data_IF_029194831102
#
_entry.id   IF_029194831102
#
_cell.length_a   1.000
_cell.length_b   1.000
_cell.length_c   1.000
_cell.angle_alpha   90.00
_cell.angle_beta   90.00
_cell.angle_gamma   90.00
#
_symmetry.space_group_name_H-M   'P 1'
#
loop_
_entity.id
_entity.type
_entity.pdbx_description
1 polymer ?
#
# COMPACT_ATOMS: atom_id res chain seq x y z
N UNK A 1 -65.53 -13.06 -43.55
CA UNK A 1 -65.02 -14.34 -42.36
C UNK A 1 -63.37 -14.09 -42.40
N UNK A 2 -62.96 -13.98 -41.40
CA UNK A 2 -61.38 -14.07 -41.09
C UNK A 2 -60.46 -13.36 -42.00
N UNK A 3 -59.76 -12.61 -41.96
CA UNK A 3 -58.84 -11.76 -40.36
C UNK A 3 -57.40 -12.64 -40.58
N UNK A 4 -56.52 -11.72 -40.95
CA UNK A 4 -54.90 -12.16 -40.13
C UNK A 4 -54.20 -11.02 -41.48
N UNK A 5 -52.86 -10.30 -41.32
CA UNK A 5 -52.44 -9.65 -39.93
C UNK A 5 -51.06 -8.85 -40.18
N UNK A 6 -51.31 -7.43 -39.65
CA UNK A 6 -50.01 -6.96 -40.20
C UNK A 6 -48.66 -7.38 -38.96
N UNK A 7 -47.61 -6.85 -39.34
CA UNK A 7 -46.63 -6.27 -38.51
C UNK A 7 -45.98 -6.75 -38.04
N UNK A 8 -44.72 -6.44 -37.47
CA UNK A 8 -43.94 -5.73 -36.90
C UNK A 8 -42.19 -6.23 -36.40
N UNK A 9 -41.46 -5.59 -37.15
CA UNK A 9 -39.32 -4.94 -37.05
C UNK A 9 -39.85 -4.93 -35.76
N UNK A 10 -39.22 -6.33 -34.13
CA UNK A 10 -38.87 -5.89 -32.88
C UNK A 10 -37.79 -5.70 -32.54
N UNK A 11 -36.61 -4.77 -32.67
CA UNK A 11 -35.40 -4.41 -32.28
C UNK A 11 -35.37 -5.01 -30.91
N UNK A 12 -34.71 -6.41 -30.62
CA UNK A 12 -34.21 -7.05 -29.12
C UNK A 12 -32.55 -6.45 -28.83
N UNK A 13 -33.01 -5.19 -28.73
CA UNK A 13 -31.78 -4.13 -27.89
C UNK A 13 -32.21 -4.15 -26.09
N UNK A 14 -31.79 -5.63 -25.57
CA UNK A 14 -32.14 -5.75 -24.43
C UNK A 14 -31.22 -5.17 -23.74
N UNK A 15 -32.08 -4.73 -23.40
CA UNK A 15 -31.07 -2.97 -22.12
C UNK A 15 -30.83 -3.23 -20.63
N UNK A 16 -29.47 -4.10 -20.77
CA UNK A 16 -28.58 -4.21 -19.59
C UNK A 16 -28.72 -2.38 -18.65
N UNK A 17 -30.27 -2.19 -18.09
CA UNK A 17 -30.23 -1.63 -17.09
C UNK A 17 -29.82 -2.67 -15.50
N UNK A 18 -28.47 -2.84 -15.54
CA UNK A 18 -28.35 -3.16 -13.93
C UNK A 18 -28.42 -2.02 -13.19
N UNK A 19 -29.81 -1.98 -12.48
CA UNK A 19 -29.87 -1.17 -11.29
C UNK A 19 -28.94 -2.15 -10.36
N UNK A 20 -27.74 -0.99 -10.63
CA UNK A 20 -26.90 -0.99 -9.61
C UNK A 20 -27.37 -0.37 -8.31
N UNK A 21 -28.14 -0.97 -7.40
CA UNK A 21 -28.51 -0.57 -6.23
C UNK A 21 -27.38 -0.86 -5.30
N UNK A 22 -26.50 0.37 -6.07
CA UNK A 22 -25.46 0.56 -5.33
C UNK A 22 -25.79 1.36 -4.34
N UNK A 23 -25.96 0.54 -2.59
CA UNK A 23 -25.29 1.51 -1.39
C UNK A 23 -24.85 2.29 -1.16
N UNK A 24 -24.95 3.68 -1.34
CA UNK A 24 -23.56 4.85 -1.76
C UNK A 24 -22.97 4.53 0.02
N UNK A 25 -21.60 3.98 0.41
CA UNK A 25 -21.37 3.96 1.30
C UNK A 25 -20.73 4.84 1.42
N UNK A 26 -20.37 5.92 0.60
CA UNK A 26 -19.14 7.09 0.75
C UNK A 26 -19.91 7.88 1.14
N UNK A 27 -21.51 8.69 0.65
CA UNK A 27 -22.30 9.42 1.18
C UNK A 27 -22.79 9.55 2.71
N UNK A 28 -22.65 7.96 2.80
CA UNK A 28 -22.92 7.82 4.50
C UNK A 28 -21.46 7.76 5.58
N UNK A 29 -20.53 7.95 4.78
CA UNK A 29 -19.25 7.39 5.35
C UNK A 29 -18.62 9.20 5.66
N UNK A 30 -19.32 9.63 4.12
CA UNK A 30 -18.92 11.21 4.14
C UNK A 30 -19.57 12.40 5.01
N UNK A 31 -20.72 11.96 5.67
CA UNK A 31 -21.83 12.50 6.03
C UNK A 31 -21.31 12.52 7.73
N UNK A 32 -20.57 11.45 8.29
CA UNK A 32 -20.28 11.03 9.25
C UNK A 32 -19.09 11.56 9.48
N UNK A 33 -18.27 11.88 8.73
CA UNK A 33 -16.48 12.31 8.96
C UNK A 33 -17.18 14.18 8.86
N UNK A 34 -17.47 14.75 7.91
CA UNK A 34 -18.12 15.72 7.81
C UNK A 34 -18.45 16.62 9.26
N UNK A 35 -19.36 15.19 9.67
CA UNK A 35 -20.32 15.42 11.14
C UNK A 35 -19.07 15.91 12.12
N UNK A 36 -18.15 14.85 12.45
CA UNK A 36 -17.55 14.74 13.56
C UNK A 36 -16.04 16.06 13.15
N UNK A 37 -16.38 16.41 11.95
CA UNK A 37 -14.92 17.48 11.89
C UNK A 37 -15.85 18.57 12.57
N UNK A 38 -17.22 19.04 11.75
CA UNK A 38 -17.86 20.01 12.59
C UNK A 38 -17.74 20.30 14.35
N UNK A 39 -17.94 18.77 15.33
CA UNK A 39 -18.11 18.53 16.34
C UNK A 39 -16.69 18.60 17.18
N UNK A 40 -15.59 18.79 15.89
CA UNK A 40 -14.19 18.68 16.08
C UNK A 40 -14.02 17.43 17.46
N UNK A 41 -14.29 16.38 16.96
CA UNK A 41 -14.56 15.09 17.81
C UNK A 41 -13.05 14.47 17.16
N UNK A 42 -12.33 14.59 17.65
CA UNK A 42 -11.10 13.95 16.68
C UNK A 42 -11.49 12.78 16.99
N UNK A 43 -11.50 11.96 18.31
CA UNK A 43 -11.86 10.52 18.74
C UNK A 43 -12.42 9.82 17.32
N UNK A 44 -13.64 10.59 16.79
CA UNK A 44 -14.81 9.97 15.95
C UNK A 44 -14.12 9.90 14.36
N UNK A 45 -12.96 11.09 14.40
CA UNK A 45 -12.48 11.23 12.92
C UNK A 45 -11.43 10.46 12.86
N UNK A 46 -11.02 9.78 13.78
CA UNK A 46 -9.85 8.70 13.80
C UNK A 46 -9.90 7.40 13.38
N UNK A 47 -11.55 7.11 13.96
CA UNK A 47 -12.13 5.83 13.43
C UNK A 47 -12.24 5.63 12.14
N UNK A 48 -12.57 7.39 11.10
CA UNK A 48 -12.81 6.54 10.02
C UNK A 48 -11.71 7.28 8.96
N UNK A 49 -10.66 8.25 9.41
CA UNK A 49 -9.59 8.63 8.49
C UNK A 49 -8.18 7.78 8.88
N UNK A 50 -7.61 7.19 8.27
CA UNK A 50 -5.92 6.68 9.11
C UNK A 50 -5.43 8.28 9.22
N UNK A 51 -5.80 9.18 8.55
CA UNK A 51 -4.58 10.33 8.25
C UNK A 51 -6.10 11.51 8.59
N UNK A 52 -6.45 11.71 9.37
CA UNK A 52 -7.47 13.15 9.49
C UNK A 52 -7.65 14.38 9.45
N UNK A 53 -7.62 15.15 8.81
CA UNK A 53 -7.25 16.82 8.70
C UNK A 53 -8.27 17.49 9.42
N UNK A 54 -7.84 18.94 9.18
CA UNK A 54 -8.32 19.38 10.01
C UNK A 54 -9.21 20.57 8.78
N UNK A 55 -10.26 20.64 8.79
CA UNK A 55 -10.58 21.24 7.62
C UNK A 55 -12.00 22.41 8.34
N UNK A 56 -12.09 23.56 8.12
CA UNK A 56 -12.91 24.18 8.20
C UNK A 56 -14.44 24.79 7.07
N UNK A 57 -15.36 23.93 7.46
CA UNK A 57 -16.17 23.38 6.64
C UNK A 57 -17.57 24.15 6.74
N UNK A 58 -18.33 24.60 5.83
CA UNK A 58 -19.33 25.42 6.36
C UNK A 58 -20.14 24.21 5.47
N UNK A 59 -19.98 23.80 4.01
CA UNK A 59 -20.58 22.96 3.73
C UNK A 59 -19.70 21.73 2.34
N UNK A 60 -20.46 20.76 1.85
CA UNK A 60 -19.55 20.03 0.89
C UNK A 60 -20.59 19.52 0.01
N UNK A 61 -20.20 19.08 -0.90
CA UNK A 61 -20.65 18.49 -2.09
C UNK A 61 -19.94 17.05 -3.28
N UNK A 62 -20.52 16.15 -3.18
CA UNK A 62 -19.72 15.33 -3.71
C UNK A 62 -20.01 15.69 -5.48
N UNK A 63 -18.86 16.09 -6.14
CA UNK A 63 -18.49 16.04 -7.13
C UNK A 63 -18.55 15.07 -8.38
N UNK A 64 -17.99 13.87 -7.89
CA UNK A 64 -17.71 12.71 -8.69
C UNK A 64 -17.74 11.63 -7.65
N UNK A 65 -17.44 10.08 -7.92
CA UNK A 65 -17.14 8.79 -7.48
C UNK A 65 -17.07 8.20 -8.92
N UNK A 66 -15.72 7.66 -8.34
CA UNK A 66 -14.94 6.89 -9.60
C UNK A 66 -16.05 4.77 -9.32
N UNK A 67 -15.92 4.20 -10.18
CA UNK A 67 -16.16 2.63 -10.00
C UNK A 67 -15.67 1.97 -8.96
N UNK A 68 -16.56 1.32 -7.93
CA UNK A 68 -15.66 -0.10 -7.36
C UNK A 68 -14.62 -0.78 -7.99
N UNK A 69 -13.25 -0.15 -7.52
CA UNK A 69 -12.58 -1.35 -8.12
C UNK A 69 -12.22 -2.55 -6.76
N UNK A 70 -12.16 -3.56 -7.41
CA UNK A 70 -12.05 -4.80 -6.31
C UNK A 70 -10.85 -5.63 -7.17
N UNK A 71 -9.59 -5.58 -6.32
CA UNK A 71 -8.43 -6.22 -6.24
C UNK A 71 -8.36 -7.07 -5.06
N UNK A 72 -7.30 -8.42 -5.60
CA UNK A 72 -7.08 -9.22 -4.72
C UNK A 72 -6.28 -8.65 -3.56
N UNK A 73 -6.49 -9.17 -2.18
CA UNK A 73 -5.48 -8.67 -0.86
C UNK A 73 -4.30 -8.73 -1.29
N UNK A 74 -3.47 -7.72 -0.98
CA UNK A 74 -1.62 -7.76 -1.58
C UNK A 74 -0.85 -7.84 -0.25
N UNK A 75 -1.61 -8.12 0.76
CA UNK A 75 -1.12 -8.34 2.33
C UNK A 75 -0.31 -9.69 1.96
N UNK A 76 -1.18 -10.83 1.89
CA UNK A 76 0.00 -12.18 1.73
C UNK A 76 0.88 -11.93 0.95
N UNK A 77 0.66 -11.56 -0.41
CA UNK A 77 2.23 -11.42 -1.20
C UNK A 77 2.98 -10.38 -0.89
N UNK A 78 2.68 -9.23 -0.28
CA UNK A 78 3.76 -8.23 0.39
C UNK A 78 4.33 -9.13 1.46
N UNK A 79 3.83 -9.58 2.69
CA UNK A 79 4.55 -10.74 3.49
C UNK A 79 5.40 -11.62 2.84
N UNK A 80 4.98 -12.53 1.60
CA UNK A 80 6.27 -13.37 0.98
C UNK A 80 6.62 -12.68 0.90
N UNK A 81 7.07 -11.63 0.20
CA UNK A 81 8.10 -10.48 -0.56
C UNK A 81 9.07 -10.85 0.64
N UNK A 82 8.46 -10.08 1.53
CA UNK A 82 9.38 -9.34 2.87
C UNK A 82 10.46 -10.32 3.25
N UNK A 83 9.76 -12.03 3.37
CA UNK A 83 10.64 -12.66 4.01
C UNK A 83 11.04 -13.44 3.07
N UNK A 84 11.10 -13.16 1.58
CA UNK A 84 12.54 -13.71 0.59
C UNK A 84 13.11 -12.82 0.85
N UNK A 85 13.19 -11.55 0.82
CA UNK A 85 14.20 -10.12 1.32
C UNK A 85 14.90 -10.54 2.44
N UNK A 86 14.08 -10.73 3.27
CA UNK A 86 14.93 -10.92 4.76
C UNK A 86 16.19 -12.42 4.55
N UNK A 87 15.43 -13.47 3.93
CA UNK A 87 16.20 -14.35 3.65
C UNK A 87 17.72 -13.87 3.04
N UNK A 88 17.28 -13.47 1.65
CA UNK A 88 18.31 -12.71 1.29
C UNK A 88 19.34 -11.96 1.98
N UNK A 89 19.12 -10.89 2.59
CA UNK A 89 19.64 -10.01 3.48
C UNK A 89 19.88 -10.76 4.39
N UNK A 90 19.87 -11.99 5.13
CA UNK A 90 20.52 -12.81 5.83
C UNK A 90 21.58 -13.40 5.50
N UNK A 91 21.09 -14.54 3.93
CA UNK A 91 22.48 -15.38 3.28
C UNK A 91 23.38 -14.65 2.73
N UNK A 92 23.60 -13.23 2.48
CA UNK A 92 24.50 -12.42 2.02
C UNK A 92 25.49 -11.52 3.09
N UNK A 93 24.85 -11.84 4.53
CA UNK A 93 25.97 -11.08 5.46
C UNK A 93 27.53 -12.23 5.54
N UNK A 94 27.19 -13.12 4.93
CA UNK A 94 28.11 -13.99 5.22
C UNK A 94 29.14 -13.92 3.90
N UNK A 95 28.81 -13.67 2.34
CA UNK A 95 29.51 -13.15 1.21
C UNK A 95 30.05 -11.80 1.41
N UNK A 96 29.63 -10.61 2.43
CA UNK A 96 29.92 -9.44 2.03
C UNK A 96 31.06 -9.73 4.04
N UNK A 97 30.88 -10.25 4.79
CA UNK A 97 31.84 -10.42 5.95
C UNK A 97 33.06 -11.33 5.11
N UNK A 98 33.09 -12.63 4.40
CA UNK A 98 34.07 -12.77 3.73
C UNK A 98 34.80 -12.22 2.97
N UNK A 99 34.06 -11.08 1.86
CA UNK A 99 34.93 -10.20 0.73
C UNK A 99 35.69 -9.10 2.11
N UNK A 100 35.19 -8.72 2.71
CA UNK A 100 35.57 -7.74 3.81
C UNK A 100 37.01 -8.18 4.75
N UNK A 101 37.28 -9.53 5.35
CA UNK A 101 38.08 -10.34 5.30
C UNK A 101 39.22 -10.29 4.73
N UNK A 102 39.03 -11.11 3.25
CA UNK A 102 40.35 -11.48 2.25
C UNK A 102 40.45 -9.55 2.19
N UNK A 103 39.63 -8.32 2.03
CA UNK A 103 40.31 -6.75 2.01
C UNK A 103 41.19 -7.03 3.36
N UNK A 104 40.89 -7.18 4.84
CA UNK A 104 41.70 -7.16 5.67
C UNK A 104 43.42 -7.86 5.76
N UNK A 105 42.79 -9.14 5.34
CA UNK A 105 44.16 -9.88 4.75
C UNK A 105 45.23 -9.26 3.68
N UNK A 106 44.67 -8.84 2.64
CA UNK A 106 45.47 -8.18 1.91
C UNK A 106 45.83 -7.07 2.12
N UNK A 107 45.32 -6.08 3.18
CA UNK A 107 46.05 -4.78 3.65
C UNK A 107 46.73 -5.28 4.85
N UNK A 108 46.46 -6.32 5.60
CA UNK A 108 48.12 -7.16 6.37
C UNK A 108 49.20 -7.35 5.56
N UNK A 109 48.80 -7.80 4.41
CA UNK A 109 50.06 -8.40 3.42
C UNK A 109 51.04 -6.88 3.47
N UNK A 110 50.37 -6.41 2.55
CA UNK A 110 50.74 -4.60 2.09
C UNK A 110 51.46 -4.38 3.39
N UNK A 111 51.17 -3.82 4.63
CA UNK A 111 51.50 -3.44 5.86
C UNK A 111 53.08 -4.14 5.70
N UNK A 112 52.93 -5.57 6.13
CA UNK A 112 53.95 -6.36 6.06
C UNK A 112 54.91 -6.11 4.79
N UNK A 113 54.45 -6.38 3.74
CA UNK A 113 55.62 -5.84 2.45
C UNK A 113 56.75 -5.12 2.80
N UNK A 114 58.61 -5.67 2.78
CA UNK A 114 59.71 -4.54 2.93
C UNK A 114 60.07 -4.08 1.46
N UNK A 115 59.64 -4.95 0.57
CA UNK A 115 60.50 -4.56 -0.79
C UNK A 115 59.49 -3.95 -1.20
N UNK A 116 60.07 -3.48 -2.85
CA UNK A 116 59.03 -2.39 -3.50
C UNK A 116 58.40 -3.90 -4.61
N UNK A 117 59.14 -4.68 -4.76
CA UNK A 117 58.10 -5.89 -5.62
C UNK A 117 57.21 -6.25 -4.87
N UNK A 118 57.23 -6.01 -3.95
CA UNK A 118 56.39 -7.21 -2.58
C UNK A 118 54.98 -6.06 -2.50
N UNK A 119 55.60 -4.93 -2.42
CA UNK A 119 54.52 -3.60 -1.95
C UNK A 119 53.75 -3.42 -3.47
N UNK A 120 54.25 -3.67 -4.59
CA UNK A 120 53.65 -3.41 -5.61
C UNK A 120 52.35 -4.87 -6.00
N UNK A 121 52.90 -5.83 -5.81
CA UNK A 121 52.39 -7.20 -6.07
C UNK A 121 51.31 -7.22 -5.01
N UNK A 122 51.15 -6.66 -3.23
CA UNK A 122 49.81 -6.37 -2.57
C UNK A 122 49.36 -5.56 -2.70
N UNK A 123 49.99 -4.19 -3.19
CA UNK A 123 48.55 -3.34 -3.46
C UNK A 123 47.88 -3.51 -4.46
N UNK A 124 48.03 -4.52 -5.50
CA UNK A 124 47.21 -5.06 -6.94
C UNK A 124 46.32 -5.90 -6.03
N UNK A 125 46.82 -7.15 -5.48
CA UNK A 125 45.85 -8.04 -4.35
C UNK A 125 44.88 -6.69 -3.33
N UNK A 126 45.14 -5.44 -3.05
CA UNK A 126 44.12 -4.92 -1.98
C UNK A 126 43.36 -4.19 -3.11
N UNK A 127 43.53 -3.84 -4.47
CA UNK A 127 42.66 -3.13 -5.18
C UNK A 127 41.92 -4.45 -5.80
N UNK A 128 42.24 -5.77 -5.72
CA UNK A 128 41.04 -6.75 -6.19
C UNK A 128 40.33 -6.71 -5.07
N UNK A 129 40.66 -7.08 -3.98
CA UNK A 129 39.60 -7.36 -2.94
C UNK A 129 39.03 -6.09 -2.57
N UNK A 130 39.39 -4.94 -2.36
CA UNK A 130 38.54 -3.95 -2.72
C UNK A 130 37.52 -4.06 -3.69
N UNK A 131 37.80 -4.26 -4.75
CA UNK A 131 36.63 -3.86 -5.80
C UNK A 131 35.78 -5.27 -5.37
N UNK A 132 36.18 -6.44 -5.13
CA UNK A 132 35.11 -7.56 -4.45
C UNK A 132 34.14 -7.14 -3.20
N UNK A 133 34.70 -6.17 -2.56
CA UNK A 133 34.06 -5.71 -0.93
C UNK A 133 33.06 -4.68 -1.63
N UNK A 134 33.62 -3.78 -2.04
CA UNK A 134 32.83 -2.65 -2.67
C UNK A 134 31.70 -3.18 -3.34
N UNK A 135 31.96 -4.23 -4.21
CA UNK A 135 30.47 -5.07 -5.07
C UNK A 135 29.48 -5.41 -3.97
N UNK A 136 30.36 -6.63 -3.48
CA UNK A 136 29.22 -6.90 -1.95
C UNK A 136 28.90 -6.17 -1.09
N UNK A 137 29.07 -5.30 -0.62
CA UNK A 137 28.45 -4.45 0.15
C UNK A 137 27.70 -3.34 -0.54
N UNK A 138 27.69 -3.18 -1.62
CA UNK A 138 26.45 -2.26 -2.12
C UNK A 138 25.35 -3.07 -2.68
N UNK A 139 25.45 -4.85 -2.94
CA UNK A 139 24.77 -5.42 -3.28
C UNK A 139 24.01 -5.82 -1.68
N UNK A 140 24.27 -5.47 -1.04
CA UNK A 140 24.10 -5.51 0.55
C UNK A 140 23.40 -4.63 1.02
N UNK A 141 23.65 -3.34 0.94
CA UNK A 141 22.93 -2.27 1.47
C UNK A 141 21.49 -1.95 -0.31
N UNK A 142 21.79 -2.72 -1.13
CA UNK A 142 20.39 -2.53 -1.81
C UNK A 142 19.84 -3.82 -1.62
N UNK A 143 19.76 -4.92 -1.21
CA UNK A 143 18.87 -5.98 -0.37
C UNK A 143 18.23 -5.12 0.91
N UNK A 144 19.46 -4.69 1.82
CA UNK A 144 19.02 -3.84 2.88
C UNK A 144 17.46 -2.84 2.61
N UNK A 145 18.02 -1.84 1.84
CA UNK A 145 17.26 -1.23 1.46
C UNK A 145 15.71 -1.52 0.63
N UNK A 146 15.77 -2.62 -0.11
CA UNK A 146 14.32 -3.31 -0.79
C UNK A 146 13.78 -4.30 0.60
N UNK A 147 14.53 -4.84 1.01
CA UNK A 147 14.15 -5.42 2.66
C UNK A 147 13.37 -4.35 3.22
N UNK A 148 13.71 -3.13 3.93
CA UNK A 148 12.92 -2.38 4.71
C UNK A 148 11.70 -1.61 3.74
N UNK A 149 11.63 -1.28 2.32
CA UNK A 149 10.96 -1.12 1.98
C UNK A 149 9.91 -1.51 1.49
N UNK A 150 10.05 -3.08 1.42
CA UNK A 150 9.15 -4.48 1.72
C UNK A 150 8.53 -4.31 3.19
N UNK A 151 8.98 -4.26 3.72
CA UNK A 151 8.84 -3.94 5.47
C UNK A 151 7.56 -3.02 5.65
N UNK A 152 8.07 -1.86 5.27
CA UNK A 152 7.79 -0.72 5.09
C UNK A 152 6.02 -0.62 4.27
N UNK A 153 6.45 -1.15 3.13
CA UNK A 153 4.65 -1.39 2.59
C UNK A 153 3.89 -2.75 3.41
N UNK A 154 4.22 -4.28 3.83
CA UNK A 154 3.56 -4.66 4.51
C UNK A 154 3.22 -4.05 5.79
N UNK A 155 3.61 -3.30 6.35
CA UNK A 155 3.50 -2.72 8.00
C UNK A 155 2.40 -1.87 7.41
N UNK A 156 2.09 -0.56 6.24
CA UNK A 156 1.37 0.22 6.25
C UNK A 156 0.11 -0.90 5.67
N UNK A 157 0.23 -1.73 4.60
CA UNK A 157 -1.02 -2.58 4.26
C UNK A 157 -1.69 -2.83 5.20
N UNK A 158 -0.73 -3.66 6.65
CA UNK A 158 -1.44 -4.32 7.84
C UNK A 158 -2.08 -3.39 8.92
N UNK A 159 -1.89 -2.07 8.87
CA UNK A 159 -2.20 -0.94 9.67
C UNK A 159 -3.73 -0.28 8.43
N UNK A 160 -3.54 -0.44 7.84
CA UNK A 160 -5.02 -0.45 6.81
C UNK A 160 -6.35 -1.23 6.56
N UNK A 161 -5.17 -2.63 6.85
CA UNK A 161 -6.60 -3.94 6.68
C UNK A 161 -6.88 -3.66 8.53
N UNK A 162 -6.52 -3.98 9.74
CA UNK A 162 -6.67 -3.76 10.73
C UNK A 162 -7.59 -2.68 10.70
N UNK A 163 -7.31 -1.50 10.38
CA UNK A 163 -8.03 0.00 10.29
C UNK A 163 -9.25 -0.58 10.00
N UNK A 164 -9.53 -0.79 8.81
CA UNK A 164 -10.82 -1.28 8.18
C UNK A 164 -11.20 -2.36 8.84
N UNK A 165 -10.91 -3.27 9.59
CA UNK A 165 -11.77 -4.28 10.19
C UNK A 165 -11.75 -4.12 11.32
N UNK A 166 -11.93 -2.19 11.78
CA UNK A 166 -11.82 -2.45 13.15
C UNK A 166 -11.05 -3.04 14.25
N UNK A 167 -9.94 -3.73 14.37
CA UNK A 167 -9.19 -4.25 15.27
C UNK A 167 -7.94 -3.72 15.15
N UNK A 168 -7.76 -3.66 16.50
CA UNK A 168 -6.12 -3.05 16.81
C UNK A 168 -5.11 -4.20 16.56
N UNK A 169 -5.60 -5.37 16.48
CA UNK A 169 -4.49 -6.59 16.12
C UNK A 169 -4.87 -7.50 15.87
N UNK A 170 -4.72 -8.94 15.04
CA UNK A 170 -5.18 -9.98 14.77
C UNK A 170 -4.58 -10.58 14.02
N UNK A 171 -3.64 -11.91 14.69
CA UNK A 171 -2.57 -12.47 15.13
C UNK A 171 -2.26 -13.08 12.83
N UNK A 172 -3.10 -13.46 12.79
CA UNK A 172 -3.18 -13.83 11.00
C UNK A 172 -3.44 -12.95 10.29
N UNK A 173 -3.55 -11.79 10.62
CA UNK A 173 -3.91 -10.66 9.43
C UNK A 173 -3.09 -10.72 7.77
N UNK A 174 -1.98 -11.08 8.04
CA UNK A 174 -0.46 -11.06 7.12
C UNK A 174 -0.99 -12.65 6.22
N UNK A 175 -1.87 -13.77 7.00
CA UNK A 175 -2.28 -14.80 6.10
C UNK A 175 -4.25 -14.49 5.30
N UNK A 176 -4.42 -13.76 5.56
CA UNK A 176 -5.93 -13.14 5.66
C UNK A 176 -5.76 -13.05 3.58
N UNK A 177 -6.76 -13.71 3.06
CA UNK A 177 -7.11 -13.61 1.68
C UNK A 177 -8.34 -13.17 1.22
N UNK A 178 -8.38 -12.61 0.54
CA UNK A 178 -9.96 -11.71 -0.22
C UNK A 178 -9.69 -10.68 -1.14
N UNK A 179 -10.62 -10.21 -0.97
CA UNK A 179 -10.53 -8.45 -1.87
C UNK A 179 -10.30 -7.28 -1.19
N UNK A 180 -9.87 -6.08 -1.38
CA UNK A 180 -9.84 -4.64 -1.14
C UNK A 180 -10.93 -4.26 -2.41
N UNK A 181 -11.76 -3.43 -1.94
CA UNK A 181 -12.76 -2.68 -2.66
C UNK A 181 -12.20 -1.69 -2.24
N UNK A 182 -11.86 -0.58 -3.27
CA UNK A 182 -11.39 1.32 -3.54
C UNK A 182 -12.42 1.69 -4.33
N UNK A 183 -12.47 3.11 -4.13
CA UNK A 183 -12.99 4.24 -4.79
C UNK A 183 -12.90 5.57 -3.80
N UNK A 184 -12.42 6.67 -5.24
CA UNK A 184 -11.79 7.87 -5.19
C UNK A 184 -13.61 8.63 -5.65
N UNK A 185 -13.27 9.95 -4.32
CA UNK A 185 -14.58 10.56 -3.98
C UNK A 185 -14.14 12.12 -4.45
N UNK A 186 -14.75 12.62 -5.13
CA UNK A 186 -14.36 13.92 -5.71
C UNK A 186 -15.55 14.96 -4.90
N UNK A 187 -14.87 15.79 -3.88
CA UNK A 187 -15.85 17.10 -2.95
C UNK A 187 -15.33 18.13 -3.46
N UNK A 188 -16.32 18.72 -3.42
CA UNK A 188 -16.35 20.44 -3.34
C UNK A 188 -16.72 20.63 -1.87
N UNK A 189 -15.86 21.97 -1.26
CA UNK A 189 -15.66 22.47 0.27
C UNK A 189 -15.66 23.77 0.07
N UNK A 190 -16.79 24.07 0.26
CA UNK A 190 -17.13 25.30 1.28
C UNK A 190 -16.67 25.93 2.23
N UNK A 191 -15.36 26.41 2.47
CA UNK A 191 -14.78 27.40 4.20
C UNK A 191 -15.97 28.16 4.76
N UNK A 192 -16.07 28.64 5.85
CA UNK A 192 -16.72 29.47 6.36
C UNK A 192 -16.13 30.90 5.95
N UNK A 193 -15.73 31.18 4.89
CA UNK A 193 -14.88 32.27 4.11
C UNK A 193 -15.59 32.84 3.02
N UNK A 194 -16.65 31.46 2.34
CA UNK A 194 -17.09 31.26 1.24
C UNK A 194 -16.13 30.53 0.29
N UNK A 195 -14.77 30.38 0.52
CA UNK A 195 -13.76 29.57 -0.65
C UNK A 195 -14.16 28.61 -0.65
N UNK A 196 -14.32 28.15 -2.41
CA UNK A 196 -14.34 27.13 -2.52
C UNK A 196 -13.04 26.01 -2.88
N UNK A 197 -12.99 25.15 -2.33
CA UNK A 197 -11.64 23.95 -2.69
C UNK A 197 -12.21 22.54 -3.15
N UNK A 198 -11.23 21.89 -3.91
CA UNK A 198 -11.77 20.80 -4.05
C UNK A 198 -10.83 19.84 -3.63
N UNK A 199 -11.17 18.39 -3.07
CA UNK A 199 -10.32 17.44 -2.72
C UNK A 199 -10.99 16.14 -3.28
N UNK A 200 -9.88 15.86 -3.49
CA UNK A 200 -10.26 13.68 -3.53
C UNK A 200 -9.96 13.16 -2.27
N UNK A 201 -10.65 12.12 -2.01
CA UNK A 201 -10.94 11.13 -0.93
C UNK A 201 -11.00 9.99 -1.77
N UNK A 202 -9.47 8.98 -0.61
CA UNK A 202 -9.61 7.71 -1.09
C UNK A 202 -9.96 6.67 -0.33
N UNK A 203 -11.16 6.14 -0.53
CA UNK A 203 -12.22 5.13 0.22
C UNK A 203 -11.26 3.78 0.21
N UNK A 204 -10.81 3.00 0.98
CA UNK A 204 -11.08 1.42 0.84
C UNK A 204 -11.64 0.91 1.92
N UNK A 205 -12.27 -0.58 1.62
CA UNK A 205 -12.19 -1.53 2.23
C UNK A 205 -11.91 -2.58 2.18
N UNK A 206 -11.57 -3.89 3.32
CA UNK A 206 -11.27 -5.05 2.95
C UNK A 206 -12.47 -5.85 3.40
N UNK A 207 -12.81 -7.21 2.30
CA UNK A 207 -13.09 -8.14 2.86
C UNK A 207 -12.69 -9.60 2.36
N UNK A 208 -12.13 -9.69 4.32
CA UNK A 208 -11.26 -10.78 4.18
C UNK A 208 -11.80 -12.43 4.58
N UNK A 209 -11.18 -12.86 4.20
CA UNK A 209 -11.27 -14.18 5.03
C UNK A 209 -9.84 -15.46 5.72
N UNK A 210 -9.78 -16.08 6.40
CA UNK A 210 -9.25 -16.74 6.92
C UNK A 210 -9.25 -18.29 6.54
N UNK A 211 -8.49 -18.92 5.68
CA UNK A 211 -8.45 -20.13 4.93
C UNK A 211 -8.49 -21.52 5.93
N UNK A 212 -7.96 -21.37 7.21
CA UNK A 212 -7.45 -21.92 8.43
C UNK A 212 -8.71 -22.68 9.16
N UNK A 213 -9.28 -21.18 9.34
CA UNK A 213 -10.25 -21.18 10.34
C UNK A 213 -11.91 -20.80 9.45
N UNK A 214 -12.01 -20.54 8.10
CA UNK A 214 -12.85 -20.15 7.63
C UNK A 214 -13.62 -19.08 8.33
N UNK A 215 -13.05 -18.26 9.18
CA UNK A 215 -14.20 -16.95 9.15
C UNK A 215 -13.89 -15.69 8.50
N UNK A 216 -15.00 -15.29 8.08
CA UNK A 216 -15.03 -13.91 6.99
C UNK A 216 -14.86 -12.95 8.03
N UNK A 217 -14.13 -11.88 7.30
CA UNK A 217 -13.74 -10.61 8.17
C UNK A 217 -14.41 -9.78 7.05
N UNK A 218 -15.54 -9.26 7.64
CA UNK A 218 -16.01 -7.36 6.73
C UNK A 218 -15.34 -6.52 7.40
N UNK A 219 -14.69 -5.90 6.83
CA UNK A 219 -14.30 -4.32 7.14
C UNK A 219 -15.39 -3.34 6.52
N UNK A 220 -14.91 -2.00 7.23
CA UNK A 220 -15.39 -0.97 6.80
C UNK A 220 -15.21 -0.17 6.14
N UNK A 221 -15.83 0.53 5.32
CA UNK A 221 -15.50 1.83 4.51
C UNK A 221 -14.68 2.67 5.31
N UNK A 222 -12.91 2.93 4.99
CA UNK A 222 -12.39 4.01 5.62
C UNK A 222 -12.18 4.73 4.19
N UNK A 223 -11.29 6.26 4.90
CA UNK A 223 -10.86 7.21 4.11
C UNK A 223 -9.14 6.64 4.51
N UNK A 224 -8.23 6.51 3.50
CA UNK A 224 -7.58 5.74 3.75
C UNK A 224 -6.16 7.32 3.71
N UNK A 225 -6.72 8.29 2.46
CA UNK A 225 -6.13 9.89 2.01
C UNK A 225 -6.54 10.59 1.42
N UNK A 226 -6.49 12.01 1.96
CA UNK A 226 -7.09 13.20 1.30
C UNK A 226 -6.29 14.26 0.59
N UNK A 227 -6.55 14.38 -0.63
CA UNK A 227 -5.67 15.23 -1.13
C UNK A 227 -6.28 16.40 -1.92
N UNK A 228 -5.86 17.51 -1.42
CA UNK A 228 -6.59 19.00 -2.81
C UNK A 228 -6.08 18.61 -4.33
N UNK A 229 -7.17 19.08 -4.72
CA UNK A 229 -7.15 18.59 -6.31
C UNK A 229 -6.81 20.63 -6.90
N UNK A 230 -5.72 20.88 -6.97
CA UNK A 230 -5.63 22.11 -7.08
C UNK A 230 -6.23 22.19 -8.61
#
# INVERSE_FOLDING_TARGET
>A
MTRKGLGVIGLATLFFILASCASKPEEALLKRYFNALQLRDVTTLSTMAVEPVELEVASWQIISVTPEKVEPATLPELNKKELELKKKVEDHVGPTMDAKDALDVAQSELEAARTAGAKAAAKKKVEEAKAKYDQEYNLHKELQKSYNEAKDASSREEELTLFSLGMTQLPNVRDLTGTVHSKEVELKITDRAGNQKNYRFYLRRYELRDEATHMNYRGRWVIVKIELIA
#
